data_IF_776324679793
#
_entry.id   IF_776324679793
#
_cell.length_a   1.000
_cell.length_b   1.000
_cell.length_c   1.000
_cell.angle_alpha   90.00
_cell.angle_beta   90.00
_cell.angle_gamma   90.00
#
_symmetry.space_group_name_H-M   'P 1'
#
loop_
_entity.id
_entity.type
_entity.pdbx_description
1 polymer ?
#
# COMPACT_ATOMS: atom_id res chain seq x y z
N UNK A 1 3.82 -26.46 1.85
CA UNK A 1 4.34 -25.27 2.02
C UNK A 1 2.91 -24.27 2.21
N UNK A 2 2.31 -23.47 2.13
CA UNK A 2 1.67 -22.67 1.75
C UNK A 2 2.41 -21.19 0.66
N UNK A 3 1.44 -20.98 0.00
CA UNK A 3 2.02 -20.19 -1.29
C UNK A 3 2.47 -18.36 -1.09
N UNK A 4 3.12 -17.70 -0.92
CA UNK A 4 3.06 -16.37 -0.63
C UNK A 4 3.78 -15.29 -0.70
N UNK A 5 3.70 -14.29 -1.28
CA UNK A 5 5.08 -13.12 -1.52
C UNK A 5 4.95 -12.36 -0.71
N UNK A 6 6.25 -11.65 -0.85
CA UNK A 6 6.41 -10.21 -0.33
C UNK A 6 6.71 -9.62 -0.92
N UNK A 7 6.04 -8.23 -0.82
CA UNK A 7 6.13 -7.26 -1.94
C UNK A 7 6.48 -6.10 -0.60
N UNK A 8 7.51 -5.07 -0.92
CA UNK A 8 8.07 -3.48 -0.62
C UNK A 8 7.42 -3.12 -1.75
N UNK A 9 6.68 -1.83 -1.11
CA UNK A 9 6.57 -0.34 -1.42
C UNK A 9 7.50 0.73 -0.61
N UNK A 10 8.26 1.30 -1.81
CA UNK A 10 8.54 2.26 -1.02
C UNK A 10 8.79 3.50 -2.08
N UNK A 11 9.35 4.86 -1.24
CA UNK A 11 9.09 5.90 -1.92
C UNK A 11 9.42 6.96 -0.97
N UNK A 12 10.15 8.51 -1.22
CA UNK A 12 10.02 9.72 -0.68
C UNK A 12 8.65 10.05 0.11
N UNK A 13 9.20 10.26 1.22
CA UNK A 13 7.85 10.82 2.28
C UNK A 13 7.23 12.02 1.68
N UNK A 14 5.41 11.69 1.46
CA UNK A 14 4.64 12.82 0.85
C UNK A 14 4.45 12.24 -0.49
N UNK A 15 4.79 11.02 -1.09
CA UNK A 15 4.84 10.87 -2.13
C UNK A 15 3.75 10.17 -2.47
N UNK A 16 3.30 9.60 -1.37
CA UNK A 16 1.99 8.73 -1.75
C UNK A 16 1.86 7.10 -1.36
N UNK A 17 3.30 6.92 -1.17
CA UNK A 17 3.37 5.30 -0.28
C UNK A 17 2.32 4.96 0.30
N UNK A 18 1.24 5.17 1.02
CA UNK A 18 0.23 5.22 2.04
C UNK A 18 -0.90 4.99 1.05
N UNK A 19 -1.12 5.76 0.24
CA UNK A 19 -2.56 6.18 -0.81
C UNK A 19 -2.21 4.32 -1.02
N UNK A 20 -1.21 4.08 -1.93
CA UNK A 20 -0.90 2.52 -2.76
C UNK A 20 -1.14 1.76 -1.81
N UNK A 21 -0.64 1.73 -0.98
CA UNK A 21 -0.63 0.91 0.26
C UNK A 21 -2.18 0.69 1.10
N UNK A 22 -2.70 1.68 1.18
CA UNK A 22 -3.87 1.66 1.80
C UNK A 22 -4.94 0.69 0.79
N UNK A 23 -4.88 1.53 -0.25
CA UNK A 23 -5.93 0.98 -1.62
C UNK A 23 -5.90 -0.90 -1.63
N UNK A 24 -4.19 -1.52 -1.96
CA UNK A 24 -3.32 -2.25 -2.39
C UNK A 24 -3.97 -3.59 -1.19
N UNK A 25 -4.11 -3.47 0.25
CA UNK A 25 -3.95 -3.72 1.18
C UNK A 25 -5.34 -4.01 1.29
N UNK A 26 -6.43 -3.33 1.23
CA UNK A 26 -7.65 -3.42 1.26
C UNK A 26 -8.54 -4.38 0.53
N UNK A 27 -7.94 -3.64 -0.83
CA UNK A 27 -8.50 -4.70 -2.22
C UNK A 27 -8.08 -6.32 -1.73
N UNK A 28 -6.51 -6.43 -1.68
CA UNK A 28 -6.60 -7.70 -1.68
C UNK A 28 -6.97 -8.42 -0.38
N UNK A 29 -7.69 -7.87 0.86
CA UNK A 29 -8.23 -8.48 1.95
C UNK A 29 -9.70 -8.49 1.56
N UNK A 30 -10.01 -7.85 0.98
CA UNK A 30 -11.59 -7.89 0.36
C UNK A 30 -11.39 -9.39 -0.97
N UNK A 31 -10.95 -9.31 -1.67
CA UNK A 31 -10.47 -10.33 -2.54
C UNK A 31 -10.38 -11.80 -2.00
N UNK A 32 -9.63 -12.02 -0.84
CA UNK A 32 -9.57 -12.99 0.16
C UNK A 32 -8.12 -13.62 0.60
N UNK A 33 -7.35 -13.08 0.26
CA UNK A 33 -6.13 -13.26 0.54
C UNK A 33 -6.08 -12.33 2.04
N UNK A 34 -4.98 -14.01 2.92
CA UNK A 34 -4.52 -13.58 4.20
C UNK A 34 -3.44 -12.20 3.56
N UNK A 35 -3.28 -10.87 4.85
CA UNK A 35 -2.50 -10.29 4.65
C UNK A 35 -1.87 -9.79 5.60
N UNK A 36 -0.80 -9.60 5.47
CA UNK A 36 -0.07 -8.56 6.71
C UNK A 36 0.71 -7.43 5.89
N UNK A 37 0.42 -6.05 6.95
CA UNK A 37 1.37 -5.23 5.89
C UNK A 37 2.29 -4.20 7.39
N UNK A 38 3.51 -4.03 7.03
CA UNK A 38 4.21 -3.22 8.25
C UNK A 38 4.82 -1.81 7.61
N UNK A 39 4.73 -0.57 8.49
CA UNK A 39 5.32 0.40 7.55
C UNK A 39 6.80 1.10 8.37
N UNK A 40 7.57 1.58 7.47
CA UNK A 40 8.77 1.82 8.23
C UNK A 40 8.85 3.37 7.76
N UNK A 41 8.70 4.26 8.25
CA UNK A 41 8.72 5.63 8.34
C UNK A 41 10.07 6.24 8.82
N UNK A 42 10.86 7.15 8.67
CA UNK A 42 12.18 7.78 8.55
C UNK A 42 11.59 8.85 9.57
N UNK A 43 11.71 8.76 10.76
CA UNK A 43 12.03 10.01 11.56
C UNK A 43 12.81 11.61 11.04
N UNK A 44 12.26 11.56 10.27
CA UNK A 44 13.11 13.23 9.65
C UNK A 44 11.73 14.37 9.59
N UNK A 45 11.70 15.56 9.29
CA UNK A 45 10.40 16.43 9.63
C UNK A 45 10.22 16.62 7.91
N UNK A 46 11.35 16.32 7.17
CA UNK A 46 11.55 16.36 5.75
C UNK A 46 12.44 15.80 4.93
N UNK A 47 12.21 14.92 4.03
CA UNK A 47 12.83 14.25 2.65
C UNK A 47 13.16 13.16 3.86
N UNK A 48 13.20 11.78 3.25
CA UNK A 48 13.52 10.32 3.71
C UNK A 48 12.88 9.44 3.41
N UNK A 49 12.98 8.35 2.71
CA UNK A 49 12.42 7.31 1.81
C UNK A 49 11.52 6.45 3.02
N UNK A 50 10.11 6.45 2.48
CA UNK A 50 9.02 5.06 4.04
C UNK A 50 8.65 4.33 3.00
N UNK A 51 8.83 3.14 3.46
CA UNK A 51 8.55 1.95 3.03
C UNK A 51 7.41 0.97 3.87
N UNK A 52 6.57 -0.10 2.87
CA UNK A 52 6.03 -0.36 3.35
C UNK A 52 5.54 -2.08 3.05
N UNK A 53 5.72 -2.71 4.16
CA UNK A 53 6.26 -4.22 3.56
C UNK A 53 4.51 -5.10 3.86
N UNK A 54 4.73 -5.69 2.65
CA UNK A 54 3.16 -6.60 2.48
C UNK A 54 3.58 -7.98 1.92
N UNK A 55 3.31 -8.93 3.45
CA UNK A 55 2.90 -10.37 2.92
C UNK A 55 1.50 -10.91 2.58
N UNK A 56 1.58 -11.40 1.53
CA UNK A 56 0.09 -11.99 1.32
C UNK A 56 0.28 -13.16 0.97
N UNK A 57 -0.75 -14.29 1.67
CA UNK A 57 -0.96 -15.57 1.86
C UNK A 57 -1.81 -16.07 1.39
N UNK A 58 -1.84 -16.99 1.17
CA UNK A 58 -2.79 -18.33 1.26
C UNK A 58 -3.56 -18.76 2.81
N UNK A 59 -3.14 -18.55 3.67
CA UNK A 59 -2.95 -19.04 5.06
C UNK A 59 -2.79 -18.14 5.98
N UNK A 60 -3.17 -17.75 7.19
CA UNK A 60 -3.15 -16.67 8.12
C UNK A 60 -1.38 -16.65 8.39
N UNK A 61 -0.84 -14.90 8.21
CA UNK A 61 0.13 -14.16 8.64
C UNK A 61 -0.26 -13.17 9.64
N UNK A 62 1.62 -13.33 10.76
CA UNK A 62 1.30 -12.36 11.47
C UNK A 62 3.08 -11.37 10.94
N UNK A 63 3.69 -12.05 10.64
CA UNK A 63 5.16 -11.36 10.83
C UNK A 63 5.47 -10.52 9.07
N UNK A 64 6.28 -9.64 8.69
CA UNK A 64 6.82 -9.99 7.72
C UNK A 64 8.02 -11.09 7.35
N UNK A 65 8.70 -11.09 6.55
CA UNK A 65 9.49 -11.75 5.40
C UNK A 65 10.74 -11.00 5.26
N UNK A 66 11.92 -11.69 5.40
CA UNK A 66 13.40 -10.54 5.39
C UNK A 66 13.01 -10.69 3.17
N UNK A 67 12.73 -11.93 2.59
CA UNK A 67 13.23 -11.88 1.53
C UNK A 67 11.78 -10.63 0.65
N UNK A 68 12.50 -10.06 -0.25
CA UNK A 68 11.56 -9.56 -1.32
C UNK A 68 11.35 -10.08 -2.59
N UNK A 69 10.13 -10.49 -2.81
CA UNK A 69 9.79 -11.19 -4.24
C UNK A 69 9.53 -10.00 -5.27
N UNK A 70 8.87 -8.93 -4.68
CA UNK A 70 8.60 -7.60 -5.72
C UNK A 70 9.14 -6.57 -5.00
N UNK A 71 9.53 -5.30 -5.68
CA UNK A 71 9.87 -4.34 -5.36
C UNK A 71 9.18 -3.31 -5.87
N UNK A 72 8.34 -2.40 -5.57
CA UNK A 72 7.64 -1.15 -6.22
C UNK A 72 8.13 -0.10 -5.54
N UNK A 73 9.14 0.67 -6.24
CA UNK A 73 9.88 1.45 -5.83
C UNK A 73 8.80 3.00 -6.23
N UNK A 74 7.74 3.62 -5.82
CA UNK A 74 7.22 4.72 -6.10
C UNK A 74 8.19 6.11 -6.82
N UNK A 75 9.56 5.92 -6.47
CA UNK A 75 10.48 7.31 -6.98
C UNK A 75 11.60 6.88 -6.48
N UNK A 76 12.70 7.47 -6.75
CA UNK A 76 14.17 7.05 -6.38
C UNK A 76 14.38 7.33 -4.69
N UNK A 77 15.54 7.02 -4.34
CA UNK A 77 16.27 7.01 -3.14
C UNK A 77 15.51 5.74 -2.36
N UNK A 78 15.78 4.64 -2.86
CA UNK A 78 16.46 3.29 -1.85
C UNK A 78 16.81 3.42 -0.80
N UNK A 79 16.27 2.62 0.33
CA UNK A 79 16.94 2.80 1.51
C UNK A 79 17.92 1.96 1.39
N UNK A 80 19.24 1.84 1.84
CA UNK A 80 20.42 0.81 2.12
C UNK A 80 19.93 -0.55 2.67
N UNK A 81 18.84 -1.00 3.80
CA UNK A 81 18.77 -1.59 4.01
C UNK A 81 17.44 -2.78 3.35
N UNK A 82 16.76 -2.07 2.31
CA UNK A 82 16.40 -2.63 1.32
C UNK A 82 16.90 -2.98 -0.21
N UNK A 83 18.24 -2.49 -0.65
CA UNK A 83 19.05 -2.67 -1.48
C UNK A 83 19.85 -4.24 -0.77
N UNK A 84 20.18 -4.51 0.58
CA UNK A 84 20.76 -5.30 0.97
C UNK A 84 19.83 -6.45 0.61
N UNK A 85 18.60 -6.36 1.01
CA UNK A 85 17.64 -7.62 0.77
C UNK A 85 17.42 -7.99 -0.78
N UNK A 86 17.60 -7.08 -1.84
CA UNK A 86 17.82 -7.56 -2.77
C UNK A 86 18.23 -8.90 -3.53
N UNK A 87 17.68 -9.85 -4.40
CA UNK A 87 18.03 -10.95 -4.72
C UNK A 87 18.33 -11.08 -6.33
N UNK A 88 18.53 -11.69 -7.00
CA UNK A 88 18.71 -11.93 -8.25
C UNK A 88 17.09 -12.49 -8.49
N UNK A 89 16.43 -12.77 -7.39
CA UNK A 89 14.94 -13.56 -7.93
C UNK A 89 13.95 -12.09 -7.82
N UNK A 90 14.54 -11.36 -6.91
CA UNK A 90 13.14 -10.36 -6.85
C UNK A 90 13.41 -9.40 -8.08
N UNK A 91 12.01 -9.20 -8.14
CA UNK A 91 11.18 -8.39 -9.34
C UNK A 91 11.29 -7.16 -8.73
N UNK A 92 11.59 -5.92 -9.75
CA UNK A 92 11.58 -4.57 -9.77
C UNK A 92 10.72 -4.14 -10.54
N UNK A 93 9.10 -3.44 -10.14
CA UNK A 93 8.15 -2.96 -11.02
C UNK A 93 8.35 -1.70 -10.31
N UNK A 94 8.54 -0.58 -11.69
CA UNK A 94 8.63 0.69 -11.25
C UNK A 94 8.22 1.46 -12.59
N UNK A 95 8.48 2.89 -12.81
CA UNK A 95 8.23 3.96 -13.84
C UNK A 95 10.11 4.46 -13.69
N UNK A 96 10.64 4.27 -14.68
CA UNK A 96 12.01 4.84 -14.93
C UNK A 96 12.27 6.35 -15.09
N UNK A 97 11.23 7.00 -15.52
CA UNK A 97 11.22 8.34 -15.36
C UNK A 97 11.24 8.57 -13.91
N UNK A 98 10.38 8.44 -13.04
CA UNK A 98 10.52 8.43 -11.45
C UNK A 98 11.89 7.85 -10.99
N UNK A 99 12.39 7.04 -11.26
CA UNK A 99 13.43 6.66 -10.94
C UNK A 99 14.74 6.82 -11.27
N UNK A 100 14.86 7.79 -12.50
CA UNK A 100 15.49 8.30 -12.70
C UNK A 100 17.35 7.38 -12.84
N UNK A 101 17.27 6.15 -13.30
CA UNK A 101 18.26 5.27 -13.81
C UNK A 101 18.87 4.68 -12.71
N UNK A 102 18.30 4.63 -11.15
CA UNK A 102 18.87 4.30 -9.86
C UNK A 102 18.93 2.54 -9.83
N UNK A 103 18.23 2.12 -11.43
CA UNK A 103 18.36 0.48 -11.22
C UNK A 103 19.53 0.35 -12.37
N UNK A 104 19.72 1.01 -13.20
CA UNK A 104 20.01 0.89 -14.14
C UNK A 104 21.57 0.18 -14.45
N UNK A 105 21.61 -0.96 -15.27
CA UNK A 105 23.24 -2.45 -14.66
C UNK A 105 22.71 -3.09 -13.72
N UNK A 106 21.85 -3.16 -12.57
CA UNK A 106 21.29 -4.00 -11.89
C UNK A 106 20.63 -5.60 -12.58
N UNK A 107 21.31 -6.20 -12.41
CA UNK A 107 21.03 -7.42 -12.78
C UNK A 107 19.68 -8.09 -12.46
N UNK A 108 18.63 -7.47 -11.22
CA UNK A 108 16.94 -8.29 -11.17
C UNK A 108 16.32 -7.92 -12.30
N UNK A 109 15.55 -8.64 -12.17
CA UNK A 109 14.65 -8.29 -13.68
C UNK A 109 13.49 -6.88 -13.33
N UNK A 110 13.95 -5.72 -14.28
CA UNK A 110 12.73 -4.80 -13.88
C UNK A 110 11.70 -4.98 -14.93
N UNK A 111 10.69 -4.42 -14.46
CA UNK A 111 9.12 -4.29 -15.26
C UNK A 111 8.95 -3.18 -15.08
N UNK A 112 8.51 -3.07 -16.47
CA UNK A 112 8.43 -1.02 -16.02
C UNK A 112 6.83 -1.00 -16.71
N UNK A 113 6.05 0.34 -15.69
CA UNK A 113 4.75 0.65 -16.37
C UNK A 113 5.09 1.84 -15.49
N UNK A 114 4.76 3.12 -16.74
CA UNK A 114 4.88 4.67 -16.77
C UNK A 114 3.89 5.23 -16.11
N UNK A 115 3.97 5.38 -14.67
CA UNK A 115 3.10 5.40 -13.96
C UNK A 115 2.57 6.75 -14.17
N UNK A 116 3.72 7.75 -14.11
CA UNK A 116 3.46 9.15 -14.48
C UNK A 116 2.91 9.32 -16.03
N UNK A 117 3.20 8.75 -16.86
CA UNK A 117 2.83 9.12 -17.95
C UNK A 117 0.81 8.87 -17.69
N UNK A 118 0.73 7.89 -17.79
CA UNK A 118 -0.39 7.19 -17.22
C UNK A 118 -1.09 8.49 -16.02
N UNK A 119 -0.88 8.86 -15.29
CA UNK A 119 -1.32 10.02 -14.27
C UNK A 119 -1.47 11.66 -14.94
N UNK A 120 -0.23 12.04 -15.85
CA UNK A 120 -0.80 12.83 -16.82
C UNK A 120 -1.66 12.75 -17.68
N UNK A 121 -1.82 11.95 -18.46
CA UNK A 121 -3.38 11.38 -19.75
C UNK A 121 -4.44 11.71 -18.62
N UNK A 122 -4.12 11.40 -17.14
CA UNK A 122 -5.77 11.31 -16.21
C UNK A 122 -5.90 12.57 -15.75
N UNK A 123 -4.93 13.48 -16.40
CA UNK A 123 -5.08 14.92 -15.67
C UNK A 123 -4.14 15.80 -14.43
N UNK A 124 -3.42 14.72 -14.10
CA UNK A 124 -2.62 15.23 -13.28
C UNK A 124 -1.32 14.20 -12.81
N UNK A 125 -0.19 14.77 -12.02
CA UNK A 125 1.04 13.89 -11.49
C UNK A 125 0.51 12.68 -10.61
N UNK A 126 -0.23 13.56 -9.29
CA UNK A 126 -0.40 13.09 -8.20
C UNK A 126 -1.35 11.81 -8.43
N UNK A 127 -2.22 11.61 -9.33
CA UNK A 127 -2.98 10.07 -9.72
C UNK A 127 -1.91 8.61 -10.24
N UNK A 128 -0.44 9.59 -10.13
CA UNK A 128 0.59 8.00 -10.27
C UNK A 128 -0.13 7.06 -9.06
N UNK A 129 -0.31 7.15 -7.96
CA UNK A 129 -0.66 6.77 -6.96
C UNK A 129 -1.72 5.44 -7.36
N UNK A 130 -2.76 6.12 -7.95
CA UNK A 130 -3.72 5.14 -8.17
C UNK A 130 -3.48 4.03 -9.49
N UNK A 131 -2.77 4.66 -10.82
CA UNK A 131 -1.93 4.06 -11.48
C UNK A 131 -1.47 2.71 -10.68
N UNK A 132 -0.55 3.31 -9.87
CA UNK A 132 0.31 2.24 -9.40
C UNK A 132 -0.39 1.02 -8.65
N UNK A 133 -1.55 1.41 -7.78
CA UNK A 133 -2.64 0.61 -7.16
C UNK A 133 -3.47 -0.06 -8.01
N UNK A 134 -3.80 0.51 -9.26
CA UNK A 134 -4.23 -0.35 -10.34
C UNK A 134 -4.03 -1.50 -10.64
N UNK A 135 -2.64 -1.24 -11.55
CA UNK A 135 -1.59 -2.13 -11.58
C UNK A 135 -1.21 -3.34 -10.32
N UNK A 136 -0.65 -3.17 -9.16
CA UNK A 136 -0.81 -3.71 -8.44
C UNK A 136 -2.15 -4.89 -8.37
N UNK A 137 -2.93 -4.23 -8.02
CA UNK A 137 -4.22 -4.70 -8.34
C UNK A 137 -4.49 -6.04 -9.35
N UNK A 138 -4.41 -5.44 -10.25
CA UNK A 138 -4.51 -6.20 -11.54
C UNK A 138 -3.37 -7.62 -11.33
N UNK A 139 -2.41 -7.24 -11.19
CA UNK A 139 -0.92 -8.24 -11.02
C UNK A 139 -1.54 -9.49 -10.15
N UNK A 140 -2.48 -8.85 -8.83
CA UNK A 140 -2.71 -9.92 -7.58
C UNK A 140 -3.82 -10.72 -8.31
N UNK A 141 -4.77 -10.31 -9.31
CA UNK A 141 -5.97 -10.80 -9.53
C UNK A 141 -7.12 -10.55 -9.01
N UNK A 142 -6.74 -9.10 -8.04
CA UNK A 142 -8.11 -8.38 -7.78
C UNK A 142 -9.03 -7.74 -8.46
N UNK A 143 -10.22 -7.74 -8.90
CA UNK A 143 -11.25 -7.02 -9.90
C UNK A 143 -10.99 -5.68 -9.34
N UNK A 144 -11.67 -5.28 -10.31
CA UNK A 144 -11.32 -3.41 -10.81
C UNK A 144 -12.35 -3.13 -10.01
N UNK A 145 -13.11 -3.52 -9.32
CA UNK A 145 -14.77 -3.02 -9.34
C UNK A 145 -14.66 -2.93 -7.20
N UNK A 146 -13.54 -4.21 -6.89
CA UNK A 146 -13.33 -3.93 -5.60
C UNK A 146 -12.48 -2.37 -5.36
N UNK A 147 -11.31 -2.43 -6.18
CA UNK A 147 -10.71 -1.12 -6.24
C UNK A 147 -11.17 0.57 -6.40
N UNK A 148 -12.26 0.39 -7.54
CA UNK A 148 -13.34 1.41 -7.99
C UNK A 148 -14.00 1.15 -6.59
N UNK A 149 -14.67 0.83 -5.79
CA UNK A 149 -15.27 0.83 -4.64
C UNK A 149 -14.21 1.38 -3.64
N UNK A 150 -13.43 1.98 -3.27
CA UNK A 150 -12.69 1.94 -2.24
C UNK A 150 -11.95 3.77 -2.92
N UNK A 151 -11.72 3.73 -4.13
CA UNK A 151 -11.73 5.13 -4.73
C UNK A 151 -12.37 5.75 -4.18
N UNK A 152 -13.75 5.16 -4.89
CA UNK A 152 -15.29 5.94 -4.39
C UNK A 152 -15.55 6.67 -3.10
N UNK A 153 -14.85 5.20 -2.10
CA UNK A 153 -14.91 5.99 -0.20
C UNK A 153 -13.99 6.74 -0.37
N UNK A 154 -12.52 6.98 -1.19
CA UNK A 154 -11.55 7.50 -0.26
C UNK A 154 -11.82 9.08 -1.46
N UNK A 155 -12.54 9.31 -2.34
CA UNK A 155 -12.24 10.55 -3.03
C UNK A 155 -13.65 11.48 -3.53
N UNK A 156 -14.84 10.03 -2.91
CA UNK A 156 -15.97 10.74 -3.54
C UNK A 156 -16.62 11.83 -2.59
N UNK A 157 -16.34 12.40 -1.91
CA UNK A 157 -16.19 13.56 -1.60
C UNK A 157 -15.61 15.06 -2.96
N UNK A 158 -15.23 14.15 -3.54
CA UNK A 158 -14.56 15.95 -4.58
C UNK A 158 -14.63 14.79 -6.08
N UNK A 159 -15.98 15.06 -6.59
CA UNK A 159 -16.10 14.29 -8.00
C UNK A 159 -15.07 14.63 -8.97
N UNK A 160 -13.95 15.47 -9.01
CA UNK A 160 -13.43 16.08 -10.05
C UNK A 160 -12.07 14.96 -9.64
N UNK A 161 -11.63 15.04 -8.16
CA UNK A 161 -10.71 14.17 -8.17
C UNK A 161 -10.74 12.36 -8.18
N UNK A 162 -11.82 12.13 -7.97
CA UNK A 162 -12.42 10.72 -8.51
C UNK A 162 -12.51 10.63 -9.41
N UNK A 163 -12.74 11.04 -10.97
CA UNK A 163 -12.98 10.90 -11.97
C UNK A 163 -11.20 10.39 -12.29
N UNK A 164 -10.19 11.56 -12.21
CA UNK A 164 -8.92 11.19 -12.87
C UNK A 164 -8.24 10.51 -11.82
N UNK A 165 -8.26 9.73 -10.47
CA UNK A 165 -7.64 8.89 -9.74
C UNK A 165 -8.31 7.59 -10.78
N UNK A 166 -9.80 7.41 -10.59
CA UNK A 166 -10.59 6.20 -11.51
C UNK A 166 -9.68 6.22 -12.82
N UNK A 167 -9.69 7.32 -13.50
CA UNK A 167 -9.07 6.85 -14.93
C UNK A 167 -7.64 6.53 -14.66
N UNK A 168 -6.82 6.85 -14.08
CA UNK A 168 -5.53 6.32 -13.73
C UNK A 168 -5.31 5.12 -13.41
N UNK A 169 -6.08 4.86 -12.26
CA UNK A 169 -6.10 3.72 -11.39
C UNK A 169 -6.63 2.17 -12.89
N UNK A 170 -7.85 2.61 -13.68
CA UNK A 170 -7.95 1.97 -14.39
C UNK A 170 -6.96 1.64 -16.03
N UNK A 171 -6.16 3.16 -16.46
CA UNK A 171 -5.04 2.71 -17.30
C UNK A 171 -4.10 1.47 -16.35
N UNK A 172 -3.59 1.67 -15.17
CA UNK A 172 -2.85 0.95 -14.22
C UNK A 172 -3.14 -0.52 -14.66
N UNK A 173 -4.36 -0.47 -14.06
CA UNK A 173 -4.86 -1.75 -13.96
C UNK A 173 -4.81 -2.79 -15.04
N UNK A 174 -4.95 -2.27 -16.80
CA UNK A 174 -5.11 -2.49 -17.69
C UNK A 174 -3.62 -2.91 -18.30
N UNK A 175 -2.60 -2.30 -17.63
CA UNK A 175 -1.04 -2.78 -18.20
C UNK A 175 -1.13 -3.93 -16.71
N UNK A 176 -1.51 -3.76 -15.55
CA UNK A 176 -0.57 -4.84 -14.80
C UNK A 176 -1.64 -6.10 -15.18
N UNK A 177 -2.57 -5.99 -15.77
CA UNK A 177 -3.71 -7.07 -16.44
C UNK A 177 -2.46 -7.80 -17.35
N UNK A 178 -2.33 -7.18 -18.29
CA UNK A 178 -1.82 -7.32 -19.32
C UNK A 178 -0.36 -8.31 -19.39
N UNK A 179 0.63 -7.55 -18.49
CA UNK A 179 1.33 -8.62 -18.00
C UNK A 179 1.33 -9.32 -16.69
N UNK A 180 0.47 -9.84 -15.96
CA UNK A 180 0.00 -11.36 -15.54
C UNK A 180 -0.52 -12.18 -16.20
N UNK A 181 -0.73 -11.66 -17.75
CA UNK A 181 -0.99 -12.68 -18.46
C UNK A 181 -0.27 -12.98 -19.08
N UNK A 182 0.81 -12.45 -19.43
CA UNK A 182 2.00 -12.79 -19.76
C UNK A 182 3.03 -13.47 -19.30
N UNK A 183 3.01 -14.11 -18.24
CA UNK A 183 3.50 -14.39 -17.66
C UNK A 183 5.17 -13.69 -16.83
N UNK A 184 5.28 -12.50 -17.10
CA UNK A 184 6.11 -11.55 -16.99
C UNK A 184 7.27 -11.67 -15.68
N UNK A 185 6.43 -11.38 -14.43
CA UNK A 185 6.55 -11.54 -13.37
C UNK A 185 7.55 -12.28 -13.05
N UNK A 186 6.80 -13.96 -13.38
CA UNK A 186 7.45 -14.92 -12.54
C UNK A 186 6.85 -15.29 -11.34
N UNK A 187 5.89 -14.45 -11.01
CA UNK A 187 5.20 -14.58 -9.77
C UNK A 187 4.35 -15.55 -9.45
N UNK A 188 4.08 -16.80 -8.08
CA UNK A 188 3.39 -17.53 -7.78
C UNK A 188 2.43 -17.19 -6.80
N UNK A 189 1.21 -16.67 -7.37
CA UNK A 189 -0.01 -16.10 -6.41
C UNK A 189 -0.28 -17.13 -5.24
N UNK A 190 -0.41 -16.70 -4.51
CA UNK A 190 -1.31 -17.62 -3.10
C UNK A 190 -2.58 -17.78 -3.53
N UNK A 191 -2.93 -18.89 -3.34
CA UNK A 191 -4.28 -18.95 -2.97
C UNK A 191 -5.37 -17.93 -2.57
N UNK A 192 -6.53 -17.56 -3.44
CA UNK A 192 -7.78 -16.78 -2.49
C UNK A 192 -9.01 -17.75 -1.88
N UNK A 193 -9.41 -17.45 -0.77
CA UNK A 193 -10.31 -17.79 -0.14
C UNK A 193 -11.44 -16.54 -0.19
N UNK A 194 -12.45 -16.83 -1.21
CA UNK A 194 -13.46 -15.74 -1.17
C UNK A 194 -14.47 -15.69 0.06
N UNK A 195 -14.65 -17.04 0.94
CA UNK A 195 -15.33 -16.80 1.92
C UNK A 195 -14.73 -16.27 3.45
N UNK A 196 -13.46 -15.53 3.02
CA UNK A 196 -12.35 -15.03 3.90
C UNK A 196 -12.63 -13.90 4.17
N UNK A 197 -13.73 -13.32 5.10
CA UNK A 197 -14.04 -12.07 5.02
C UNK A 197 -13.23 -11.15 6.60
N UNK A 198 -11.84 -10.87 6.57
CA UNK A 198 -11.68 -10.24 7.86
C UNK A 198 -11.86 -8.49 8.02
N UNK A 199 -11.73 -8.57 9.15
CA UNK A 199 -11.51 -7.03 9.02
C UNK A 199 -10.11 -6.92 9.54
N UNK A 200 -9.77 -5.80 8.59
CA UNK A 200 -8.36 -5.02 8.44
C UNK A 200 -8.23 -4.08 9.57
N UNK A 201 -7.53 -4.22 10.24
CA UNK A 201 -7.29 -3.02 11.57
C UNK A 201 -5.48 -2.80 11.39
N UNK A 202 -5.52 -1.65 11.44
CA UNK A 202 -4.06 -0.94 11.95
C UNK A 202 -4.08 -1.23 13.44
N UNK A 203 -2.46 -1.09 13.48
CA UNK A 203 -2.57 -1.18 15.74
C UNK A 203 -2.77 0.09 16.26
N UNK A 204 -3.02 0.99 15.49
CA UNK A 204 -3.76 2.49 16.90
C UNK A 204 -4.33 2.01 17.01
N UNK A 205 -5.70 2.01 15.58
CA UNK A 205 -7.24 1.44 16.03
C UNK A 205 -7.53 0.15 16.92
N UNK A 206 -6.54 -0.63 16.91
CA UNK A 206 -6.92 -1.56 17.55
C UNK A 206 -6.59 -1.98 18.80
N UNK A 207 -5.39 -0.59 19.07
CA UNK A 207 -5.29 -0.13 20.74
C UNK A 207 -5.94 0.60 21.06
N UNK A 208 -6.57 1.58 20.14
CA UNK A 208 -7.60 2.79 20.46
C UNK A 208 -8.82 1.39 20.87
N UNK A 209 -9.72 0.44 19.87
CA UNK A 209 -10.69 -0.48 20.30
C UNK A 209 -10.55 -1.09 21.63
N UNK A 210 -9.28 -1.27 21.73
CA UNK A 210 -9.06 -2.22 23.18
C UNK A 210 -9.10 -1.29 23.93
N UNK A 211 -8.72 -0.39 24.41
CA UNK A 211 -9.16 0.56 25.47
C UNK A 211 -10.50 1.33 26.13
N UNK A 212 -11.17 1.38 24.44
CA UNK A 212 -12.83 2.20 24.59
C UNK A 212 -13.28 0.76 25.39
N UNK A 213 -12.89 -0.59 24.78
CA UNK A 213 -13.32 -1.85 25.49
C UNK A 213 -13.31 -1.87 26.88
N UNK A 214 -11.96 -1.87 27.07
CA UNK A 214 -11.90 -1.53 28.68
C UNK A 214 -12.07 -0.43 29.50
N UNK A 215 -13.20 0.35 28.81
CA UNK A 215 -13.83 1.43 29.69
C UNK A 215 -13.10 2.73 29.58
N UNK A 216 -12.01 3.02 29.05
CA UNK A 216 -11.42 4.49 28.92
C UNK A 216 -12.18 5.24 28.08
N UNK A 217 -12.39 6.22 29.19
CA UNK A 217 -13.31 7.40 28.79
C UNK A 217 -12.48 8.73 29.16
N UNK A 218 -11.47 8.83 29.43
CA UNK A 218 -10.59 9.89 29.30
C UNK A 218 -8.83 9.68 28.59
N UNK A 219 -8.55 10.51 27.90
CA UNK A 219 -6.80 10.29 27.30
C UNK A 219 -6.42 11.37 27.01
N UNK A 220 -5.38 11.32 27.08
CA UNK A 220 -4.23 12.75 26.65
C UNK A 220 -3.14 12.57 26.32
N UNK A 221 -2.50 13.15 25.73
CA UNK A 221 -1.08 12.62 24.94
C UNK A 221 -0.46 13.61 24.17
N UNK A 222 1.04 13.64 24.22
CA UNK A 222 1.92 14.65 23.49
C UNK A 222 1.85 14.16 22.22
N UNK A 223 1.88 14.97 21.01
CA UNK A 223 1.13 15.34 19.77
C UNK A 223 2.38 14.59 19.30
N UNK A 224 3.27 13.13 19.09
CA UNK A 224 4.33 12.99 18.79
C UNK A 224 4.27 11.60 18.14
N UNK A 225 4.92 10.76 17.15
CA UNK A 225 4.75 9.66 16.55
C UNK A 225 5.14 8.72 17.45
N UNK A 226 5.32 7.46 17.77
CA UNK A 226 3.93 7.00 17.09
C UNK A 226 2.37 7.08 17.82
N UNK A 227 2.85 8.01 18.96
CA UNK A 227 1.90 7.87 19.64
C UNK A 227 -0.11 8.94 19.46
N UNK A 228 0.61 9.78 18.57
CA UNK A 228 -0.66 10.47 17.81
C UNK A 228 -1.57 9.99 16.98
N UNK A 229 -1.39 8.64 16.86
CA UNK A 229 -2.26 7.79 15.77
C UNK A 229 -3.49 7.31 17.12
N UNK A 230 -3.14 6.75 18.01
CA UNK A 230 -3.88 6.47 19.00
C UNK A 230 -5.03 7.84 19.57
N UNK A 231 -4.27 8.95 19.69
CA UNK A 231 -5.01 9.85 20.17
C UNK A 231 -5.92 10.72 19.01
N UNK A 232 -5.26 10.76 17.74
CA UNK A 232 -6.12 10.81 16.58
C UNK A 232 -7.62 9.91 16.53
N UNK A 233 -7.39 8.63 16.65
CA UNK A 233 -8.53 7.65 16.36
C UNK A 233 -9.59 7.98 17.70
N UNK A 234 -9.06 8.32 18.89
CA UNK A 234 -9.85 8.50 20.14
C UNK A 234 -10.58 9.57 20.14
N UNK A 235 -9.93 10.60 19.55
CA UNK A 235 -10.93 12.35 19.11
C UNK A 235 -11.93 12.01 18.23
N UNK A 236 -11.69 10.92 16.71
CA UNK A 236 -12.86 11.32 16.28
C UNK A 236 -14.13 10.00 16.22
N UNK A 237 -13.86 9.59 17.56
CA UNK A 237 -14.43 8.78 18.01
C UNK A 237 -15.00 9.14 19.67
N UNK A 238 -14.63 10.61 20.35
CA UNK A 238 -14.73 11.04 21.53
C UNK A 238 -16.27 11.38 21.63
N UNK A 239 -17.25 11.45 20.62
CA UNK A 239 -18.52 12.07 21.23
C UNK A 239 -19.51 10.45 20.48
N UNK A 240 -19.00 9.09 20.17
CA UNK A 240 -19.62 8.29 19.71
C UNK A 240 -19.22 7.29 21.23
N UNK A 241 -18.23 7.16 22.07
CA UNK A 241 -17.84 6.43 22.89
C UNK A 241 -17.74 7.36 24.78
N UNK A 242 -18.40 8.54 24.10
CA UNK A 242 -17.97 9.40 25.42
C UNK A 242 -16.93 9.67 25.91
N UNK A 243 -15.87 9.81 25.39
CA UNK A 243 -14.48 10.21 25.85
C UNK A 243 -13.94 11.25 25.65
N UNK A 244 -13.28 11.62 26.72
CA UNK A 244 -12.54 13.04 26.88
C UNK A 244 -11.10 13.02 26.62
N UNK A 245 -10.92 14.20 25.31
CA UNK A 245 -9.37 14.11 24.31
C UNK A 245 -8.99 15.25 24.70
N UNK A 246 -7.54 15.21 25.55
CA UNK A 246 -7.07 16.54 25.65
C UNK A 246 -5.62 16.23 25.12
N UNK A 247 -4.83 17.17 24.46
CA UNK A 247 -3.91 17.50 23.37
C UNK A 247 -2.88 18.55 24.23
#
# INVERSE_FOLDING_TARGET
>A
MGNEISVVLCGAAGQGVQTVESLLVKALTRSGYHVFATKESMSRVRGGSNSTEIRIADRHVEAFVDRIDLLVPLNGGLRANIWKRLDGKTVILGDREELKGEFDGHENPFVEIPFLEIARRAGGEVTANSAAAGALCAIFGVEFELLDDLLKKRFGTKPEILVKNHASALEGYNRGFAMAGNGVLGLSLPQRDPGWKPLMIDGHSAVSLGAIAGGCNFVTAYPMSPGSGVLSFMGQNAAKFNIAVEQ
#
